data_IF_721930304658
#
_entry.id   IF_721930304658
#
_cell.length_a   1.000
_cell.length_b   1.000
_cell.length_c   1.000
_cell.angle_alpha   90.00
_cell.angle_beta   90.00
_cell.angle_gamma   90.00
#
_symmetry.space_group_name_H-M   'P 1'
#
loop_
_entity.id
_entity.type
_entity.pdbx_description
1 polymer ?
#
# COMPACT_ATOMS: atom_id res chain seq x y z
N UNK A 1 3.95 20.55 0.75
CA UNK A 1 2.23 20.58 0.57
C UNK A 1 2.26 19.48 -0.37
N UNK A 2 0.88 18.62 0.13
CA UNK A 2 0.75 17.29 -0.78
C UNK A 2 -0.48 17.98 -1.60
N UNK A 3 -0.07 17.53 -2.78
CA UNK A 3 -1.45 17.64 -3.88
C UNK A 3 -2.39 17.03 -3.36
N UNK A 4 -4.00 17.08 -3.50
CA UNK A 4 -5.19 15.93 -3.60
C UNK A 4 -4.63 15.64 -4.52
N UNK A 5 -6.00 14.23 -4.80
CA UNK A 5 -5.94 13.64 -5.74
C UNK A 5 -6.77 14.05 -6.75
N UNK A 6 -6.76 14.14 -7.61
CA UNK A 6 -7.97 14.71 -8.55
C UNK A 6 -9.22 13.66 -8.96
N UNK A 7 -10.73 14.49 -8.99
CA UNK A 7 -11.70 13.52 -9.00
C UNK A 7 -11.86 12.11 -10.03
N UNK A 8 -10.84 12.41 -11.05
CA UNK A 8 -10.77 11.73 -12.17
C UNK A 8 -9.99 9.91 -11.47
N UNK A 9 -9.04 10.51 -11.01
CA UNK A 9 -8.11 9.57 -10.41
C UNK A 9 -8.77 8.44 -9.22
N UNK A 10 -9.65 9.22 -8.30
CA UNK A 10 -10.65 9.37 -7.43
C UNK A 10 -11.47 7.63 -8.09
N UNK A 11 -12.41 8.52 -9.21
CA UNK A 11 -13.86 8.08 -9.81
C UNK A 11 -12.53 6.53 -10.16
N UNK A 12 -11.39 6.29 -11.28
CA UNK A 12 -10.81 4.98 -11.31
C UNK A 12 -10.56 4.11 -10.25
N UNK A 13 -9.92 4.67 -9.66
CA UNK A 13 -9.54 3.81 -7.84
C UNK A 13 -10.86 3.28 -7.69
N UNK A 14 -11.60 3.93 -7.39
CA UNK A 14 -13.30 3.55 -7.34
C UNK A 14 -13.71 2.41 -7.72
N UNK A 15 -13.75 2.74 -9.82
CA UNK A 15 -13.75 1.71 -10.27
C UNK A 15 -13.05 0.06 -10.57
N UNK A 16 -12.03 -0.10 -9.15
CA UNK A 16 -11.31 -1.27 -8.65
C UNK A 16 -11.80 -2.13 -7.89
N UNK A 17 -12.90 -1.22 -7.06
CA UNK A 17 -13.66 -2.02 -5.88
C UNK A 17 -13.68 -3.39 -5.76
N UNK A 18 -14.49 -3.53 -6.59
CA UNK A 18 -15.59 -4.62 -7.10
C UNK A 18 -14.01 -6.07 -7.39
N UNK A 19 -13.08 -5.62 -8.36
CA UNK A 19 -12.14 -6.50 -8.79
C UNK A 19 -11.39 -6.59 -7.10
N UNK A 20 -10.42 -6.03 -6.69
CA UNK A 20 -10.23 -5.52 -5.37
C UNK A 20 -10.92 -6.95 -4.37
N UNK A 21 -12.02 -7.01 -4.43
CA UNK A 21 -13.17 -7.42 -3.37
C UNK A 21 -12.98 -8.91 -3.56
N UNK A 22 -12.81 -9.03 -4.96
CA UNK A 22 -12.54 -10.72 -5.35
C UNK A 22 -11.06 -11.19 -5.36
N UNK A 23 -9.95 -10.29 -6.22
CA UNK A 23 -8.69 -10.47 -6.39
C UNK A 23 -7.69 -10.14 -5.47
N UNK A 24 -8.22 -9.21 -4.70
CA UNK A 24 -6.98 -8.47 -3.80
C UNK A 24 -6.72 -9.53 -3.08
N UNK A 25 -6.59 -10.43 -2.49
CA UNK A 25 -6.21 -11.57 -1.75
C UNK A 25 -4.37 -11.73 -2.85
N UNK A 26 -4.96 -12.30 -4.01
CA UNK A 26 -4.33 -13.08 -5.13
C UNK A 26 -3.31 -11.88 -5.20
N UNK A 27 -3.61 -10.52 -5.56
CA UNK A 27 -2.64 -9.29 -5.50
C UNK A 27 -1.80 -9.16 -4.68
N UNK A 28 -1.91 -9.22 -3.78
CA UNK A 28 -0.93 -9.31 -2.29
C UNK A 28 -0.18 -10.41 -2.30
N UNK A 29 -0.52 -11.97 -2.59
CA UNK A 29 0.42 -12.80 -2.56
C UNK A 29 1.33 -12.33 -3.62
N UNK A 30 1.06 -11.77 -4.90
CA UNK A 30 2.04 -11.97 -5.89
C UNK A 30 2.60 -10.45 -5.64
N UNK A 31 2.08 -9.14 -5.17
CA UNK A 31 3.14 -8.42 -4.84
C UNK A 31 4.60 -8.46 -3.45
N UNK A 32 4.23 -9.82 -2.87
CA UNK A 32 5.31 -9.58 -1.69
C UNK A 32 6.08 -10.61 -2.42
N UNK A 33 5.58 -12.11 -3.33
CA UNK A 33 6.82 -12.56 -4.24
C UNK A 33 7.56 -11.75 -4.91
N UNK A 34 6.97 -10.93 -5.70
CA UNK A 34 7.88 -9.86 -6.12
C UNK A 34 8.84 -8.90 -5.31
N UNK A 35 7.89 -8.53 -4.16
CA UNK A 35 9.20 -7.88 -3.25
C UNK A 35 10.04 -8.57 -2.70
N UNK A 36 9.59 -10.22 -2.19
CA UNK A 36 10.69 -10.88 -2.13
C UNK A 36 12.06 -11.18 -2.72
N UNK A 37 11.78 -11.58 -3.99
CA UNK A 37 12.71 -10.81 -4.67
C UNK A 37 14.34 -10.45 -4.64
N UNK A 38 14.06 -9.28 -3.58
CA UNK A 38 14.97 -8.54 -3.04
C UNK A 38 15.72 -9.13 -1.65
N UNK A 39 16.60 -9.27 -1.74
CA UNK A 39 17.20 -10.23 -0.36
C UNK A 39 17.14 -9.07 0.56
N UNK A 40 17.33 -7.71 0.24
CA UNK A 40 17.33 -6.55 1.35
C UNK A 40 16.23 -6.95 2.14
N UNK A 41 14.88 -6.68 1.39
CA UNK A 41 13.39 -6.12 1.81
C UNK A 41 13.07 -7.64 2.42
N UNK A 42 13.33 -9.07 1.95
CA UNK A 42 13.41 -9.99 2.45
C UNK A 42 13.91 -10.06 4.20
N UNK A 43 14.68 -9.50 4.24
CA UNK A 43 15.74 -9.50 5.34
C UNK A 43 14.80 -8.88 6.61
N UNK A 44 14.51 -7.84 6.16
CA UNK A 44 13.55 -6.36 6.80
C UNK A 44 12.36 -7.14 7.27
N UNK A 45 11.63 -8.33 6.45
CA UNK A 45 10.34 -9.04 7.07
C UNK A 45 10.87 -9.82 8.33
N UNK A 46 11.92 -10.59 7.39
CA UNK A 46 12.34 -11.76 8.65
C UNK A 46 13.02 -11.09 9.53
N UNK A 47 13.20 -10.41 9.62
CA UNK A 47 13.52 -9.45 11.13
C UNK A 47 12.19 -9.32 12.19
N UNK A 48 11.18 -8.52 11.02
CA UNK A 48 10.02 -8.82 11.93
C UNK A 48 9.40 -9.65 12.27
N UNK A 49 9.83 -10.80 11.91
CA UNK A 49 9.62 -11.84 12.64
C UNK A 49 7.62 -12.26 12.19
N UNK A 50 7.16 -12.44 11.01
CA UNK A 50 6.14 -11.96 11.32
C UNK A 50 5.11 -13.57 11.15
N UNK A 51 6.07 -14.41 10.72
CA UNK A 51 5.49 -15.99 10.82
C UNK A 51 4.48 -16.17 10.09
N UNK A 52 3.76 -15.28 10.22
CA UNK A 52 2.54 -16.06 9.21
C UNK A 52 2.18 -15.11 7.84
N UNK A 53 3.06 -14.71 6.98
CA UNK A 53 2.49 -14.74 5.66
C UNK A 53 1.34 -14.31 5.15
N UNK A 54 0.12 -15.81 5.37
CA UNK A 54 -1.00 -15.69 5.17
C UNK A 54 -1.58 -14.80 5.58
N UNK A 55 -1.42 -14.27 7.04
CA UNK A 55 -1.97 -12.88 8.04
C UNK A 55 -2.17 -12.14 7.42
N UNK A 56 -0.72 -11.17 6.96
CA UNK A 56 -0.28 -10.43 6.55
C UNK A 56 -1.22 -9.72 4.88
N UNK A 57 -0.67 -11.02 4.12
CA UNK A 57 -1.54 -11.02 2.87
C UNK A 57 -2.87 -10.52 2.84
N UNK A 58 -4.01 -11.35 3.68
CA UNK A 58 -5.03 -10.76 3.94
C UNK A 58 -5.23 -9.59 4.13
N UNK A 59 -4.69 -9.09 5.89
CA UNK A 59 -4.58 -7.95 6.30
C UNK A 59 -4.57 -6.54 4.91
N UNK A 60 -3.44 -6.86 4.05
CA UNK A 60 -2.85 -5.89 3.40
C UNK A 60 -3.84 -5.86 2.20
N UNK A 61 -4.61 -7.10 1.48
CA UNK A 61 -5.73 -6.71 1.15
C UNK A 61 -6.88 -6.02 1.32
N UNK A 62 -6.78 -6.14 2.51
CA UNK A 62 -8.22 -5.40 2.79
C UNK A 62 -7.70 -3.99 3.32
N UNK A 63 -6.78 -3.76 4.06
CA UNK A 63 -6.70 -2.00 3.48
C UNK A 63 -6.54 -1.75 2.23
N UNK A 64 -6.10 -2.60 1.12
CA UNK A 64 -6.25 -2.02 -0.35
C UNK A 64 -7.54 -1.97 -0.33
N UNK A 65 -8.31 -2.24 -0.18
CA UNK A 65 -9.90 -2.72 -0.59
C UNK A 65 -10.61 -1.17 0.75
N UNK A 66 -10.16 -1.26 1.53
CA UNK A 66 -10.60 -0.15 2.40
C UNK A 66 -10.23 1.28 1.77
N UNK A 67 -9.36 1.39 1.33
CA UNK A 67 -8.56 2.90 1.07
C UNK A 67 -9.43 3.00 -0.25
N UNK A 68 -9.58 2.22 -0.98
CA UNK A 68 -10.18 2.30 -2.39
C UNK A 68 -11.56 2.62 -2.32
N UNK A 69 -12.11 1.92 -1.17
CA UNK A 69 -13.74 2.06 -1.00
C UNK A 69 -13.93 3.83 -0.48
N UNK A 70 -12.47 4.31 0.54
CA UNK A 70 -12.85 5.18 0.76
C UNK A 70 -11.54 6.60 0.65
N UNK A 71 -11.39 6.77 -0.46
CA UNK A 71 -10.59 7.15 -1.53
C UNK A 71 -10.98 9.16 -1.34
N UNK A 72 -12.13 8.86 -1.35
CA UNK A 72 -13.01 9.84 -1.40
C UNK A 72 -13.38 10.55 -0.08
N UNK A 73 -12.98 9.65 0.93
CA UNK A 73 -13.04 9.95 2.18
C UNK A 73 -12.20 9.85 3.41
N UNK A 74 -10.95 10.18 3.19
CA UNK A 74 -9.72 9.97 3.76
C UNK A 74 -10.09 9.90 5.13
N UNK A 75 -10.68 10.46 5.70
CA UNK A 75 -10.78 10.71 7.29
C UNK A 75 -10.94 9.43 7.87
N UNK A 76 -12.19 8.88 7.51
CA UNK A 76 -12.14 7.45 7.72
C UNK A 76 -11.27 6.74 7.97
N UNK A 77 -10.05 6.90 7.36
CA UNK A 77 -8.93 6.26 7.66
C UNK A 77 -7.60 6.65 8.03
N UNK A 78 -8.27 7.47 9.30
CA UNK A 78 -6.93 8.17 10.22
C UNK A 78 -6.59 6.96 11.07
N UNK A 79 -7.63 6.70 11.46
CA UNK A 79 -7.10 4.96 12.52
C UNK A 79 -6.13 4.15 12.02
N UNK A 80 -6.12 3.85 10.80
CA UNK A 80 -5.96 2.76 10.02
C UNK A 80 -4.39 2.88 9.51
N UNK A 81 -4.58 4.54 9.43
CA UNK A 81 -3.13 5.08 8.30
C UNK A 81 -2.07 5.04 10.23
N UNK A 82 -2.64 5.68 11.55
CA UNK A 82 -1.72 5.47 12.51
C UNK A 82 -1.44 4.05 12.85
N UNK A 83 -2.13 3.29 12.64
CA UNK A 83 -2.05 1.98 12.91
C UNK A 83 -0.68 1.33 11.90
N UNK A 84 -0.97 1.60 10.99
CA UNK A 84 0.54 1.11 9.86
C UNK A 84 1.70 2.08 10.24
N UNK A 85 1.32 2.72 10.39
CA UNK A 85 2.58 4.21 10.66
C UNK A 85 3.29 3.72 11.81
N UNK A 86 2.41 3.04 12.39
CA UNK A 86 3.42 2.51 13.83
C UNK A 86 3.96 1.21 13.84
N UNK A 87 3.62 0.76 12.84
CA UNK A 87 4.17 -0.75 12.83
C UNK A 87 4.90 -0.53 11.46
N UNK A 88 5.21 0.22 10.76
CA UNK A 88 6.60 0.39 9.57
C UNK A 88 7.32 0.96 10.36
N UNK A 89 7.24 1.93 11.78
CA UNK A 89 8.53 2.18 12.80
C UNK A 89 9.36 0.91 13.44
N UNK A 90 7.88 -0.09 13.89
CA UNK A 90 8.67 -1.29 14.53
C UNK A 90 9.27 -2.26 13.44
N UNK A 91 9.18 -1.86 11.91
CA UNK A 91 9.93 -3.00 11.29
C UNK A 91 10.87 -2.55 10.59
N UNK A 92 11.21 -1.26 10.71
CA UNK A 92 11.99 0.22 10.33
C UNK A 92 12.06 0.29 8.96
N UNK A 93 11.01 0.64 8.49
CA UNK A 93 10.74 0.44 7.27
C UNK A 93 10.94 2.75 6.92
N UNK A 94 11.65 2.44 5.89
CA UNK A 94 12.61 3.74 5.46
C UNK A 94 11.34 3.92 4.32
N UNK A 95 11.32 5.44 4.36
CA UNK A 95 10.92 6.06 3.08
C UNK A 95 11.36 5.49 1.61
N UNK A 96 12.89 5.18 1.21
CA UNK A 96 13.31 4.40 0.32
C UNK A 96 12.61 3.14 0.49
N UNK A 97 11.94 2.52 0.78
CA UNK A 97 11.02 1.04 0.67
C UNK A 97 9.94 1.50 -0.04
N UNK A 98 9.63 2.51 0.31
CA UNK A 98 8.11 2.90 -0.58
C UNK A 98 8.18 2.59 -1.86
N UNK A 99 8.75 2.94 -2.59
CA UNK A 99 9.73 2.86 -4.33
C UNK A 99 9.09 1.40 -4.61
N UNK A 100 9.33 0.49 -3.93
CA UNK A 100 9.82 -1.40 -3.77
C UNK A 100 8.30 -1.40 -4.17
N UNK A 101 7.55 -1.33 -3.09
CA UNK A 101 6.54 -1.44 -2.62
C UNK A 101 5.18 -1.52 -3.98
N UNK A 102 5.65 0.20 -4.62
CA UNK A 102 5.25 0.73 -5.61
C UNK A 102 4.97 -0.05 -6.71
N UNK A 103 6.69 -0.93 -7.04
CA UNK A 103 6.80 -1.11 -7.85
C UNK A 103 6.30 -2.75 -7.95
N UNK A 104 6.31 -3.11 -6.58
CA UNK A 104 5.45 -4.50 -6.80
C UNK A 104 4.30 -5.04 -7.09
N UNK A 105 3.33 -3.73 -6.06
CA UNK A 105 2.20 -3.44 -6.03
C UNK A 105 1.72 -3.64 -7.44
N UNK A 106 2.17 -2.11 -8.24
CA UNK A 106 1.77 -1.90 -9.95
C UNK A 106 1.80 -3.18 -10.53
N UNK A 107 2.75 -3.40 -9.93
CA UNK A 107 2.90 -5.35 -11.46
C UNK A 107 1.86 -6.04 -10.65
N UNK A 108 1.55 -6.04 -9.84
CA UNK A 108 0.98 -7.31 -9.06
C UNK A 108 -0.88 -6.82 -9.72
N UNK A 109 -1.10 -5.82 -9.67
CA UNK A 109 -2.48 -5.25 -10.01
C UNK A 109 -2.06 -6.02 -11.45
N UNK A 110 -1.54 -5.38 -12.54
CA UNK A 110 -1.24 -5.54 -13.18
C UNK A 110 -1.66 -7.10 -14.06
N UNK A 111 -0.77 -7.97 -13.35
CA UNK A 111 -0.49 -9.39 -13.82
C UNK A 111 -2.23 -10.21 -13.25
N UNK A 112 -2.35 -9.63 -12.11
CA UNK A 112 -3.83 -10.10 -11.53
C UNK A 112 -4.89 -10.05 -12.22
N UNK A 113 -5.26 -8.68 -12.54
CA UNK A 113 -6.51 -8.47 -13.13
C UNK A 113 -6.08 -8.03 -14.81
N UNK A 114 -4.86 -7.82 -15.48
CA UNK A 114 -4.60 -8.51 -16.70
C UNK A 114 -5.85 -7.59 -17.33
N UNK A 115 -6.56 -7.91 -18.47
CA UNK A 115 -7.85 -7.70 -19.43
C UNK A 115 -8.80 -5.95 -18.42
N UNK A 116 -8.64 -6.21 -17.67
CA UNK A 116 -9.55 -5.52 -16.52
C UNK A 116 -9.21 -4.56 -16.09
N UNK A 117 -7.52 -3.97 -16.48
CA UNK A 117 -6.97 -3.10 -16.20
C UNK A 117 -6.43 -2.37 -17.16
N UNK A 118 -6.21 -0.89 -17.33
CA UNK A 118 -5.39 -0.48 -18.64
C UNK A 118 -4.79 0.35 -18.23
N UNK A 119 -3.64 1.26 -18.63
CA UNK A 119 -2.74 2.04 -18.21
C UNK A 119 -3.35 3.16 -17.43
N UNK A 120 -4.43 3.87 -17.78
CA UNK A 120 -4.80 5.17 -17.41
C UNK A 120 -5.23 4.49 -15.67
N UNK A 121 -5.92 3.55 -15.30
CA UNK A 121 -5.99 2.55 -13.95
C UNK A 121 -4.66 2.51 -13.40
N UNK A 122 -3.80 2.25 -14.15
CA UNK A 122 -2.35 1.92 -13.26
C UNK A 122 -2.03 3.06 -12.90
N UNK A 123 -2.12 4.08 -13.64
CA UNK A 123 -1.53 5.54 -13.68
C UNK A 123 -2.45 6.04 -12.19
N UNK A 124 -3.17 5.89 -12.52
CA UNK A 124 -4.81 6.55 -10.93
C UNK A 124 -4.24 5.87 -10.14
N UNK A 125 -3.68 3.83 -10.11
CA UNK A 125 -3.32 3.22 -8.90
C UNK A 125 -1.84 3.96 -7.97
N UNK A 126 -1.04 4.14 -9.10
CA UNK A 126 0.29 4.93 -8.98
C UNK A 126 0.22 6.25 -8.41
N UNK A 127 -0.27 6.97 -8.82
CA UNK A 127 -1.09 8.69 -8.04
C UNK A 127 -1.57 7.87 -6.50
N UNK A 128 -2.51 7.29 -6.33
CA UNK A 128 -3.27 6.75 -5.04
C UNK A 128 -2.52 6.43 -3.93
N UNK A 129 -1.45 5.72 -4.80
CA UNK A 129 -0.39 4.80 -3.54
C UNK A 129 0.59 5.70 -3.13
N UNK A 130 1.03 6.58 -4.01
CA UNK A 130 2.13 7.67 -3.74
C UNK A 130 1.28 8.92 -2.91
N UNK A 131 0.05 9.25 -2.79
CA UNK A 131 -0.41 9.84 -1.86
C UNK A 131 -0.31 9.39 -0.80
N UNK A 132 -1.09 8.06 -0.57
CA UNK A 132 -0.98 7.28 0.99
C UNK A 132 0.36 7.36 1.11
N UNK A 133 1.74 7.07 0.47
CA UNK A 133 2.72 6.41 1.02
C UNK A 133 3.50 8.25 1.57
N UNK A 134 2.70 9.14 0.88
CA UNK A 134 3.40 10.60 1.51
C UNK A 134 2.81 10.50 2.64
N UNK A 135 1.64 10.19 3.14
CA UNK A 135 1.06 10.37 4.23
C UNK A 135 1.70 9.84 5.18
N UNK A 136 1.96 8.62 5.34
CA UNK A 136 2.33 7.39 6.09
C UNK A 136 3.95 8.13 5.94
N UNK A 137 4.65 8.58 4.94
CA UNK A 137 6.23 8.74 5.58
C UNK A 137 6.11 9.89 6.10
N UNK A 138 5.43 10.65 5.86
CA UNK A 138 4.97 12.10 7.36
C UNK A 138 4.71 12.06 8.48
N UNK A 139 3.72 11.00 8.45
CA UNK A 139 3.57 10.43 10.09
C UNK A 139 4.28 9.59 10.49
N UNK A 140 5.58 8.79 9.64
CA UNK A 140 6.45 8.17 10.22
C UNK A 140 7.73 8.75 11.06
N UNK A 141 7.54 10.28 10.14
CA UNK A 141 8.69 10.43 10.52
C UNK A 141 7.99 11.71 11.39
N UNK A 142 7.24 12.22 11.79
CA UNK A 142 6.76 12.70 13.23
C UNK A 142 7.12 11.59 14.42
N UNK A 143 6.60 10.67 14.09
CA UNK A 143 6.40 9.60 15.25
C UNK A 143 7.88 9.49 15.67
N UNK A 144 8.66 8.98 15.05
CA UNK A 144 10.57 8.53 14.96
C UNK A 144 10.86 10.51 16.19
N UNK A 145 10.38 11.08 15.47
CA UNK A 145 11.13 12.91 16.13
C UNK A 145 10.29 12.20 17.94
N UNK A 146 9.40 12.09 18.12
CA UNK A 146 8.76 11.91 19.33
C UNK A 146 9.32 11.40 20.02
N UNK A 147 9.93 9.95 19.48
CA UNK A 147 10.40 8.60 20.34
C UNK A 147 11.56 9.24 20.77
N UNK A 148 12.29 10.19 19.76
CA UNK A 148 13.90 10.89 19.79
C UNK A 148 13.71 11.79 20.87
N UNK A 149 12.92 12.48 21.14
CA UNK A 149 12.45 13.93 21.90
C UNK A 149 12.10 12.99 23.55
#
# INVERSE_FOLDING_TARGET
MQKALSPHTITLVKSTVPALSTYGTDITKIMYAKLFEDAHIRALFNHSNQGDSGSQVHALAGALLAYARNIDNLDTLVPVVERIAHKHIGYHILPEHYAYVARALLGAIAEVLGDKVNDEILAAWGDAYWFLANILIGREADIRTDLES
#
